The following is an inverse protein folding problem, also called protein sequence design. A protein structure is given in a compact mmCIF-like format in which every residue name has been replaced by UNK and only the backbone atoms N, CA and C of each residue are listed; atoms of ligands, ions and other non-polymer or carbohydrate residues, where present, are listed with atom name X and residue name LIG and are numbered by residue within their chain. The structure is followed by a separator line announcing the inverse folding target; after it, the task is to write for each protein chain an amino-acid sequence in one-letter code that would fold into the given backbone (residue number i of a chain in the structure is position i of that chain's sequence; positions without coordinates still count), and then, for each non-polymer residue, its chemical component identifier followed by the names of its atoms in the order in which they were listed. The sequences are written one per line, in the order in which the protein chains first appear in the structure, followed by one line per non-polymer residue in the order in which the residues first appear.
data_IF_935133819591
#
_entry.id   IF_935133819591
#
_cell.length_a   1.000
_cell.length_b   1.000
_cell.length_c   1.000
_cell.angle_alpha   90.00
_cell.angle_beta   90.00
_cell.angle_gamma   90.00
#
_symmetry.space_group_name_H-M   'P 1'
#
loop_
_entity.id
_entity.type
_entity.pdbx_description
1 polymer ?
#
# COMPACT_ATOMS: atom_id res chain seq x y z
N UNK A 1 21.27 27.38 4.59
CA UNK A 1 19.94 27.11 3.73
C UNK A 1 18.92 26.92 4.82
N UNK A 2 17.77 26.85 4.77
CA UNK A 2 16.69 26.32 5.59
C UNK A 2 16.52 25.28 5.48
N UNK A 3 16.15 24.08 6.56
CA UNK A 3 15.80 22.85 6.56
C UNK A 3 14.90 22.69 5.51
N UNK A 4 14.60 21.06 5.41
CA UNK A 4 13.32 21.42 4.47
C UNK A 4 12.08 21.31 5.17
N UNK A 5 12.32 20.54 6.46
CA UNK A 5 11.15 20.55 7.90
C UNK A 5 10.57 21.50 8.22
N UNK A 6 11.51 22.56 7.36
CA UNK A 6 10.26 24.06 7.55
C UNK A 6 9.28 24.79 6.32
N UNK A 7 9.63 24.32 5.52
CA UNK A 7 9.12 24.62 3.92
C UNK A 7 7.46 23.93 4.48
N UNK A 8 6.49 24.58 4.51
CA UNK A 8 5.06 23.90 4.52
C UNK A 8 4.75 24.48 3.23
N UNK A 9 4.46 23.16 2.62
CA UNK A 9 4.01 22.63 1.12
C UNK A 9 3.00 23.49 0.89
N UNK A 10 2.31 24.50 -0.23
CA UNK A 10 1.48 24.85 -0.72
C UNK A 10 0.24 24.18 -1.64
N UNK A 11 -0.70 23.50 -1.12
CA UNK A 11 -1.80 23.10 -2.35
C UNK A 11 -2.54 23.86 -2.64
N UNK A 12 -3.24 23.63 -4.08
CA UNK A 12 -4.63 24.30 -4.39
C UNK A 12 -5.31 23.08 -5.08
N UNK A 13 -6.26 22.90 -4.61
CA UNK A 13 -7.58 22.51 -5.31
C UNK A 13 -8.24 22.94 -6.48
N UNK A 14 -8.53 22.20 -8.18
CA UNK A 14 -8.79 22.63 -9.03
C UNK A 14 -9.99 22.62 -9.30
N UNK A 15 -10.34 22.69 -10.24
CA UNK A 15 -11.74 21.90 -10.66
C UNK A 15 -11.65 21.11 -11.01
N UNK A 16 -10.88 20.29 -12.02
CA UNK A 16 -10.16 18.92 -12.47
C UNK A 16 -9.76 18.17 -10.94
N UNK A 17 -9.39 18.43 -9.99
CA UNK A 17 -9.18 17.91 -8.68
C UNK A 17 -10.92 17.40 -7.90
N UNK A 18 -11.64 18.64 -7.98
CA UNK A 18 -12.67 18.49 -7.77
C UNK A 18 -13.77 17.28 -8.67
N UNK A 19 -13.54 17.02 -10.08
CA UNK A 19 -14.77 16.20 -11.00
C UNK A 19 -13.51 14.62 -10.34
N UNK A 20 -11.81 14.63 -9.85
CA UNK A 20 -11.48 13.29 -9.75
C UNK A 20 -11.72 12.59 -8.51
N UNK A 21 -12.41 13.96 -7.47
CA UNK A 21 -12.61 13.63 -6.17
C UNK A 21 -13.86 13.11 -6.17
N UNK A 22 -14.84 13.99 -7.01
CA UNK A 22 -16.36 13.56 -7.35
C UNK A 22 -16.06 11.96 -8.27
N UNK A 23 -15.90 11.36 -9.13
CA UNK A 23 -15.36 10.01 -9.43
C UNK A 23 -15.25 9.20 -9.24
N UNK A 24 -14.10 9.07 -7.87
CA UNK A 24 -13.35 8.48 -6.82
C UNK A 24 -14.38 8.07 -5.95
N UNK A 25 -15.38 8.94 -5.49
CA UNK A 25 -16.45 8.88 -4.27
C UNK A 25 -17.65 8.11 -5.48
N UNK A 26 -17.75 8.03 -6.11
CA UNK A 26 -19.22 7.87 -6.76
C UNK A 26 -18.67 6.19 -7.33
N UNK A 27 -17.33 5.85 -7.61
CA UNK A 27 -16.63 4.24 -7.31
C UNK A 27 -17.02 3.99 -6.45
N UNK A 28 -16.56 4.29 -5.33
CA UNK A 28 -16.54 3.98 -3.72
C UNK A 28 -17.51 3.05 -3.18
N UNK A 29 -18.96 4.48 -3.85
CA UNK A 29 -20.25 4.01 -3.19
C UNK A 29 -20.63 2.68 -3.82
N UNK A 30 -20.30 2.46 -5.19
CA UNK A 30 -20.52 1.18 -6.13
C UNK A 30 -19.86 -0.03 -5.42
N UNK A 31 -19.13 -0.02 -4.52
CA UNK A 31 -18.08 -1.07 -4.35
C UNK A 31 -19.07 -1.57 -2.38
N UNK A 32 -20.14 -2.03 -3.04
CA UNK A 32 -20.63 -2.83 -1.84
C UNK A 32 -20.50 -4.39 -1.88
N UNK A 33 -19.87 -4.91 -0.43
CA UNK A 33 -19.95 -6.39 -0.49
C UNK A 33 -20.59 -7.06 0.84
N UNK A 34 -21.22 -7.73 1.12
CA UNK A 34 -22.10 -8.32 1.91
C UNK A 34 -21.62 -9.93 2.62
N UNK A 35 -20.48 -10.04 1.71
CA UNK A 35 -20.10 -11.30 1.93
C UNK A 35 -18.98 -11.80 3.01
N UNK A 36 -18.70 -11.64 4.52
CA UNK A 36 -17.56 -11.58 5.01
C UNK A 36 -16.58 -12.35 4.59
N UNK A 37 -16.81 -13.56 3.84
CA UNK A 37 -15.41 -14.76 3.73
C UNK A 37 -14.56 -14.06 2.69
N UNK A 38 -15.79 -13.65 1.58
CA UNK A 38 -15.20 -12.71 -0.07
C UNK A 38 -14.42 -11.27 0.69
N UNK A 39 -14.69 -10.77 1.62
CA UNK A 39 -14.23 -9.50 1.62
C UNK A 39 -13.04 -10.09 2.47
N UNK A 40 -13.07 -10.95 3.22
CA UNK A 40 -11.37 -11.46 4.11
C UNK A 40 -10.70 -12.05 3.19
N UNK A 41 -11.30 -12.45 2.10
CA UNK A 41 -9.98 -13.07 0.92
C UNK A 41 -9.66 -11.49 -0.24
N UNK A 42 -10.50 -11.25 -0.50
CA UNK A 42 -10.26 -9.86 -1.07
C UNK A 42 -9.03 -9.05 -0.26
N UNK A 43 -9.09 -8.65 0.73
CA UNK A 43 -8.33 -7.99 2.14
C UNK A 43 -6.45 -8.49 1.83
N UNK A 44 -6.84 -10.09 2.01
CA UNK A 44 -5.46 -10.63 1.90
C UNK A 44 -5.21 -10.59 0.07
N UNK A 45 -5.82 -10.91 -0.79
CA UNK A 45 -5.06 -10.47 -2.35
C UNK A 45 -5.03 -8.38 -2.71
N UNK A 46 -5.82 -7.96 -1.75
CA UNK A 46 -5.71 -6.45 -2.06
C UNK A 46 -3.70 -6.14 -1.20
N UNK A 47 -3.51 -6.77 0.06
CA UNK A 47 -2.13 -6.49 0.37
C UNK A 47 -1.01 -7.17 0.03
N UNK A 48 -1.55 -8.10 -0.80
CA UNK A 48 -0.44 -8.36 -1.66
C UNK A 48 -0.29 -8.11 -2.58
N UNK A 49 -1.12 -7.74 -3.37
CA UNK A 49 -0.76 -6.40 -5.13
C UNK A 49 -0.50 -4.91 -4.33
N UNK A 50 -0.73 -4.37 -3.07
CA UNK A 50 0.04 -3.37 -2.83
C UNK A 50 1.52 -3.80 -2.61
N UNK A 51 1.81 -4.63 -1.44
CA UNK A 51 3.35 -4.92 -1.58
C UNK A 51 3.90 -5.43 -2.85
N UNK A 52 3.56 -6.17 -3.80
CA UNK A 52 4.11 -6.14 -5.31
C UNK A 52 4.36 -4.77 -5.87
N UNK A 53 3.88 -4.00 -6.01
CA UNK A 53 3.22 -2.96 -6.61
C UNK A 53 4.40 -2.39 -5.91
N UNK A 54 4.59 -1.98 -5.04
CA UNK A 54 5.35 -0.45 -4.47
C UNK A 54 6.63 -1.13 -4.35
N UNK A 55 7.49 -2.55 -4.35
CA UNK A 55 8.17 -3.23 -4.33
C UNK A 55 8.73 -3.06 -5.98
N UNK A 56 7.92 -3.33 -6.68
CA UNK A 56 8.35 -3.21 -8.20
C UNK A 56 8.64 -1.90 -8.63
N UNK A 57 7.91 -0.53 -8.29
CA UNK A 57 8.75 0.61 -8.10
C UNK A 57 10.07 0.91 -7.87
N UNK A 58 10.48 0.12 -6.84
CA UNK A 58 11.59 -0.08 -6.38
C UNK A 58 12.57 -1.13 -7.35
N UNK A 59 12.41 -1.28 -7.76
CA UNK A 59 13.02 -2.30 -8.55
C UNK A 59 12.97 -4.29 -8.25
N UNK A 60 12.63 -4.55 -7.22
CA UNK A 60 12.38 -5.56 -7.05
C UNK A 60 11.34 -6.31 -8.12
N UNK A 61 12.71 -7.70 -8.44
CA UNK A 61 12.07 -8.19 -9.50
C UNK A 61 11.46 -9.68 -9.66
N UNK A 62 10.88 -9.97 -8.04
CA UNK A 62 9.93 -10.95 -7.54
C UNK A 62 8.52 -10.49 -8.10
N UNK A 63 8.36 -11.65 -8.98
CA UNK A 63 7.07 -11.75 -9.54
C UNK A 63 5.47 -11.65 -8.12
N UNK A 64 4.34 -11.47 -8.48
CA UNK A 64 2.82 -11.47 -8.20
C UNK A 64 3.20 -12.51 -7.15
N UNK A 65 2.99 -13.77 -8.03
CA UNK A 65 3.23 -15.14 -7.28
C UNK A 65 4.42 -15.46 -6.11
N UNK A 66 5.38 -15.28 -6.29
CA UNK A 66 6.57 -15.19 -5.39
C UNK A 66 5.82 -14.34 -4.36
N UNK A 67 5.83 -13.14 -4.51
CA UNK A 67 4.98 -12.19 -3.03
C UNK A 67 4.31 -13.18 -2.31
N UNK A 68 3.15 -13.30 -3.06
CA UNK A 68 2.29 -13.99 -2.56
C UNK A 68 2.44 -15.70 -1.54
N UNK A 69 3.52 -16.33 -2.15
CA UNK A 69 3.99 -17.26 -1.47
C UNK A 69 4.80 -16.94 -0.38
N UNK A 70 5.53 -15.95 -0.61
CA UNK A 70 6.43 -15.24 0.47
C UNK A 70 5.49 -15.05 2.17
N UNK A 71 4.16 -14.09 1.45
CA UNK A 71 3.02 -13.97 2.42
C UNK A 71 2.53 -15.06 3.26
N UNK A 72 2.35 -16.61 2.12
CA UNK A 72 1.76 -17.30 3.00
C UNK A 72 2.84 -18.27 3.31
N UNK A 73 4.05 -17.48 3.29
CA UNK A 73 5.11 -18.55 4.19
C UNK A 73 5.61 -19.76 3.59
N UNK A 74 5.36 -19.76 2.49
CA UNK A 74 5.98 -21.07 1.20
C UNK A 74 7.03 -20.55 0.46
N UNK A 75 7.91 -21.43 0.34
CA UNK A 75 9.50 -21.63 -0.07
C UNK A 75 9.07 -20.96 -1.36
N UNK A 76 10.28 -19.73 -1.40
CA UNK A 76 10.88 -19.33 -2.89
C UNK A 76 12.13 -19.37 -3.15
N UNK A 77 12.12 -19.46 -4.67
CA UNK A 77 13.80 -19.11 -4.90
C UNK A 77 13.99 -17.07 -5.93
N UNK A 78 14.72 -16.88 -5.49
CA UNK A 78 15.04 -15.37 -5.03
C UNK A 78 16.15 -14.46 -4.76
N UNK A 79 16.62 -13.26 -5.35
CA UNK A 79 17.40 -13.01 -4.28
C UNK A 79 17.28 -12.66 -2.88
N UNK A 80 18.10 -12.68 -1.90
CA UNK A 80 17.80 -12.73 -0.64
C UNK A 80 16.92 -11.23 0.09
N UNK A 81 17.67 -10.52 -0.41
CA UNK A 81 17.48 -8.95 -0.19
C UNK A 81 16.26 -8.49 -0.31
N UNK A 82 15.85 -8.96 -1.82
CA UNK A 82 14.84 -9.06 -2.23
C UNK A 82 13.16 -9.68 -1.50
N UNK A 83 13.33 -11.09 -1.49
CA UNK A 83 12.92 -11.28 -0.54
C UNK A 83 12.25 -11.41 1.28
N UNK A 84 13.63 -10.13 1.49
CA UNK A 84 13.27 -10.02 2.77
C UNK A 84 12.68 -8.09 2.95
N UNK A 85 12.82 -8.00 1.83
CA UNK A 85 12.04 -6.51 1.54
C UNK A 85 10.44 -7.02 1.59
N UNK A 86 9.91 -8.01 0.76
CA UNK A 86 8.64 -8.27 1.24
C UNK A 86 8.46 -8.76 2.18
N UNK A 87 9.26 -9.43 2.56
CA UNK A 87 8.83 -10.29 4.76
C UNK A 87 8.49 -8.42 5.54
N UNK A 88 9.39 -7.82 5.01
CA UNK A 88 9.65 -6.45 5.84
C UNK A 88 8.37 -5.69 5.57
N UNK A 89 7.97 -5.62 4.26
CA UNK A 89 6.72 -4.93 4.03
C UNK A 89 5.75 -5.31 4.23
N UNK A 90 5.35 -6.74 4.86
CA UNK A 90 4.07 -7.86 5.12
C UNK A 90 3.70 -7.39 6.83
N UNK A 91 5.02 -7.40 7.36
CA UNK A 91 5.27 -7.23 8.21
C UNK A 91 4.38 -5.89 8.95
N UNK A 92 5.23 -4.68 8.22
CA UNK A 92 4.68 -3.52 8.07
C UNK A 92 3.59 -3.43 7.99
N UNK A 93 2.66 -3.92 6.93
CA UNK A 93 1.17 -4.04 6.83
C UNK A 93 0.11 -4.75 7.80
N UNK A 94 0.94 -5.01 8.38
CA UNK A 94 0.23 -6.10 9.78
C UNK A 94 0.15 -5.26 11.00
N UNK A 95 1.04 -4.37 11.09
CA UNK A 95 1.28 -3.31 12.26
C UNK A 95 0.45 -2.25 11.51
N UNK A 96 0.20 -1.79 10.05
CA UNK A 96 -0.24 -0.07 9.77
C UNK A 96 -0.71 0.25 10.84
N UNK A 97 -1.81 -0.30 11.21
CA UNK A 97 -2.60 0.50 12.40
C UNK A 97 -1.77 0.91 13.67
N UNK A 98 -1.17 0.64 14.28
CA UNK A 98 0.19 0.86 15.48
C UNK A 98 0.45 2.09 15.37
N UNK A 99 1.18 2.14 13.96
CA UNK A 99 2.02 3.55 13.69
C UNK A 99 0.79 5.00 13.62
N UNK A 100 1.49 5.73 14.54
CA UNK A 100 0.69 7.21 14.46
C UNK A 100 1.21 7.89 13.20
N UNK A 101 0.28 8.09 12.29
CA UNK A 101 0.35 8.79 10.86
C UNK A 101 -0.02 10.38 10.82
N UNK A 102 -1.03 10.69 12.35
CA UNK A 102 -0.94 12.01 12.80
C UNK A 102 0.62 12.96 13.36
N UNK A 103 0.54 13.53 12.31
CA UNK A 103 2.09 14.32 12.08
C UNK A 103 2.56 14.37 13.59
N UNK A 104 4.32 13.92 14.13
CA UNK A 104 4.67 14.62 14.72
C UNK A 104 4.39 15.90 15.24
N UNK A 105 3.65 16.44 15.98
CA UNK A 105 3.67 17.57 16.85
C UNK A 105 4.83 17.76 17.17
N UNK A 106 5.25 19.12 16.40
CA UNK A 106 6.24 19.65 16.99
C UNK A 106 6.30 20.24 17.95
#
# INVERSE_FOLDING_TARGET
MKSIDTIKPVFYITEDNKKIIKEIENKLDLITMNDNDKKRKLKVKSKVRSIYSSLAIEANSLSLESVKSIVDNKMVLGDRKEIQEVKNANELYEHINEYNCEGVKK
#
